data_IF_275709922135
#
_entry.id   IF_275709922135
#
_cell.length_a   1.000
_cell.length_b   1.000
_cell.length_c   1.000
_cell.angle_alpha   90.00
_cell.angle_beta   90.00
_cell.angle_gamma   90.00
#
_symmetry.space_group_name_H-M   'P 1'
#
loop_
_entity.id
_entity.type
_entity.pdbx_description
1 polymer ?
#
# COMPACT_ATOMS: atom_id res chain seq x y z
N UNK A 1 -34.83 17.79 -46.26
CA UNK A 1 -35.08 16.82 -45.27
C UNK A 1 -35.39 15.57 -45.73
N UNK A 2 -34.44 14.50 -45.08
CA UNK A 2 -34.41 13.08 -44.88
C UNK A 2 -34.38 12.93 -46.90
N UNK A 3 -33.39 11.61 -46.39
CA UNK A 3 -32.41 10.76 -46.17
C UNK A 3 -30.96 10.59 -46.61
N UNK A 4 -29.68 10.40 -46.29
CA UNK A 4 -29.01 9.35 -46.93
C UNK A 4 -29.24 7.98 -46.79
N UNK A 5 -29.60 7.49 -48.07
CA UNK A 5 -29.38 5.63 -48.24
C UNK A 5 -27.81 5.33 -48.75
N UNK A 6 -27.31 4.26 -47.44
CA UNK A 6 -25.69 4.08 -48.20
C UNK A 6 -26.31 2.58 -49.68
N UNK A 7 -25.42 2.44 -50.76
CA UNK A 7 -24.64 1.43 -51.22
C UNK A 7 -23.78 1.95 -52.51
N UNK A 8 -22.66 1.25 -52.29
CA UNK A 8 -22.42 0.15 -53.50
C UNK A 8 -21.78 1.54 -54.56
N UNK A 9 -20.31 0.30 -55.44
CA UNK A 9 -19.93 -0.54 -55.53
C UNK A 9 -18.58 -0.26 -56.05
N UNK A 10 -18.06 -1.34 -56.87
CA UNK A 10 -16.70 -1.84 -57.26
C UNK A 10 -15.17 -1.39 -56.78
N UNK A 11 -13.91 -1.87 -56.60
CA UNK A 11 -13.63 -3.37 -56.86
C UNK A 11 -12.68 -3.69 -56.68
N UNK A 12 -12.12 -5.17 -56.65
CA UNK A 12 -12.99 -6.52 -56.84
C UNK A 12 -12.58 -8.02 -56.07
N UNK A 13 -11.93 -9.12 -56.57
CA UNK A 13 -12.10 -10.86 -56.28
C UNK A 13 -11.12 -11.16 -55.72
N UNK A 14 -11.34 -11.61 -54.51
CA UNK A 14 -10.61 -12.62 -53.77
C UNK A 14 -9.45 -13.48 -54.55
N UNK A 15 -8.71 -13.79 -53.98
CA UNK A 15 -7.64 -15.33 -53.59
C UNK A 15 -7.89 -15.13 -52.23
N UNK A 16 -7.79 -17.17 -51.77
CA UNK A 16 -7.60 -17.71 -50.56
C UNK A 16 -6.21 -18.10 -50.17
N UNK A 17 -5.70 -17.62 -48.89
CA UNK A 17 -4.97 -18.63 -48.52
C UNK A 17 -5.15 -17.84 -46.90
N UNK A 18 -4.34 -19.27 -46.18
CA UNK A 18 -5.07 -20.16 -44.78
C UNK A 18 -4.11 -18.85 -43.72
N UNK A 19 -5.15 -18.70 -42.39
CA UNK A 19 -4.37 -18.28 -41.26
C UNK A 19 -3.20 -18.90 -41.26
N UNK A 20 -1.81 -18.12 -41.29
CA UNK A 20 -0.52 -18.77 -40.82
C UNK A 20 -0.69 -18.53 -38.55
N UNK A 21 -0.06 -19.92 -38.40
CA UNK A 21 -0.07 -19.93 -37.29
C UNK A 21 0.80 -19.15 -36.23
N UNK A 22 0.39 -18.35 -35.06
CA UNK A 22 0.92 -17.27 -34.21
C UNK A 22 2.22 -17.80 -33.91
N UNK A 23 3.54 -17.36 -34.38
CA UNK A 23 4.77 -17.68 -33.85
C UNK A 23 4.66 -16.95 -32.54
N UNK A 24 5.24 -18.25 -31.43
CA UNK A 24 5.59 -18.06 -30.05
C UNK A 24 6.46 -16.89 -29.92
N UNK A 25 5.67 -16.21 -28.88
CA UNK A 25 6.56 -14.95 -28.39
C UNK A 25 8.50 -15.50 -27.52
N UNK A 26 8.69 -16.42 -28.13
CA UNK A 26 9.90 -16.52 -27.78
C UNK A 26 11.03 -16.50 -28.58
N UNK A 27 10.77 -15.65 -29.95
CA UNK A 27 11.95 -15.66 -31.14
C UNK A 27 12.51 -14.26 -31.34
N UNK A 28 11.99 -13.39 -29.91
CA UNK A 28 12.08 -11.96 -30.16
C UNK A 28 13.68 -11.44 -29.64
N UNK A 29 14.38 -12.01 -28.85
CA UNK A 29 15.60 -11.76 -27.94
C UNK A 29 16.55 -12.66 -28.66
N UNK A 30 17.46 -12.27 -29.57
CA UNK A 30 18.58 -12.38 -29.83
C UNK A 30 19.59 -11.03 -29.07
N UNK A 31 20.33 -11.95 -28.14
CA UNK A 31 21.73 -11.12 -27.85
C UNK A 31 22.47 -10.51 -28.89
N UNK A 32 23.06 -9.78 -29.31
CA UNK A 32 24.68 -9.42 -29.80
C UNK A 32 25.23 -8.83 -28.85
N UNK A 33 26.13 -9.45 -28.31
CA UNK A 33 26.98 -9.23 -27.75
C UNK A 33 28.61 -8.62 -27.89
N UNK A 34 28.64 -7.41 -27.70
CA UNK A 34 29.78 -6.57 -28.59
C UNK A 34 30.49 -5.64 -27.45
N UNK A 35 31.72 -6.60 -26.80
CA UNK A 35 32.65 -6.13 -25.63
C UNK A 35 32.86 -4.78 -26.64
N UNK A 36 32.98 -3.52 -25.39
CA UNK A 36 33.63 -2.37 -25.22
C UNK A 36 33.82 -2.00 -23.50
N UNK A 37 35.28 -2.61 -23.64
CA UNK A 37 35.44 -2.19 -21.58
C UNK A 37 35.28 -0.55 -21.62
N UNK A 38 34.77 -0.62 -20.04
CA UNK A 38 34.58 0.33 -19.24
C UNK A 38 34.62 -0.17 -17.76
N UNK A 39 35.69 -0.23 -17.35
CA UNK A 39 36.09 -0.91 -15.92
C UNK A 39 35.90 0.39 -15.34
N UNK A 40 34.68 0.66 -14.13
CA UNK A 40 34.84 1.16 -13.42
C UNK A 40 33.79 0.39 -11.93
N UNK A 41 34.54 -0.12 -11.12
CA UNK A 41 33.88 -0.98 -10.41
C UNK A 41 33.35 -0.21 -9.23
N UNK A 42 32.02 -0.21 -8.53
CA UNK A 42 32.33 -0.13 -7.40
C UNK A 42 31.26 -1.55 -6.57
N UNK A 43 31.57 -3.02 -6.41
CA UNK A 43 30.98 -4.01 -5.18
C UNK A 43 30.66 -3.14 -4.38
N UNK A 44 28.72 -3.11 -4.04
CA UNK A 44 28.48 -3.24 -2.89
C UNK A 44 27.13 -4.23 -2.64
N UNK A 45 27.35 -5.25 -2.61
CA UNK A 45 26.84 -6.97 -2.12
C UNK A 45 28.10 -7.57 -2.24
N UNK A 46 28.81 -7.44 -0.94
CA UNK A 46 29.65 -8.33 0.08
C UNK A 46 29.49 -8.07 1.64
N UNK A 47 28.56 -8.03 2.09
CA UNK A 47 28.94 -8.07 3.82
C UNK A 47 27.81 -7.55 4.69
N UNK A 48 27.01 -8.12 4.64
CA UNK A 48 26.62 -8.70 5.90
C UNK A 48 25.63 -9.85 6.52
N UNK A 49 26.38 -10.47 7.09
CA UNK A 49 26.23 -12.22 7.19
C UNK A 49 24.61 -11.99 7.28
N UNK A 50 24.25 -13.19 6.73
CA UNK A 50 23.21 -13.50 6.78
C UNK A 50 22.74 -15.10 7.81
N UNK A 51 22.39 -14.58 9.14
CA UNK A 51 22.26 -15.41 10.16
C UNK A 51 20.63 -15.64 9.12
N UNK A 52 20.35 -17.09 9.12
CA UNK A 52 18.98 -17.47 9.03
C UNK A 52 18.26 -17.79 10.61
N UNK A 53 17.43 -16.69 10.89
CA UNK A 53 16.67 -16.75 12.06
C UNK A 53 15.71 -17.30 11.76
N UNK A 54 15.60 -18.80 12.48
CA UNK A 54 15.20 -19.62 12.56
C UNK A 54 14.27 -19.69 14.32
N UNK A 55 13.48 -18.60 14.35
CA UNK A 55 13.05 -19.08 15.92
C UNK A 55 11.11 -18.95 15.71
N UNK A 56 11.19 -20.07 16.54
CA UNK A 56 9.54 -20.41 16.83
C UNK A 56 8.06 -19.86 16.70
N UNK A 57 7.33 -19.22 16.27
CA UNK A 57 6.19 -19.02 16.67
C UNK A 57 5.58 -19.21 17.77
N UNK A 58 5.84 -19.27 18.93
CA UNK A 58 4.79 -19.46 20.14
C UNK A 58 5.03 -19.05 21.91
N UNK A 59 5.96 -18.35 21.93
CA UNK A 59 5.84 -17.25 23.02
C UNK A 59 4.89 -16.54 22.98
N UNK A 60 3.75 -15.52 22.06
CA UNK A 60 3.22 -14.79 22.16
C UNK A 60 1.54 -14.58 22.41
N UNK A 61 1.42 -15.47 23.71
CA UNK A 61 0.19 -15.84 24.31
C UNK A 61 -0.22 -15.43 25.62
N UNK A 62 1.29 -14.91 25.99
CA UNK A 62 1.63 -14.52 27.81
C UNK A 62 1.05 -13.13 28.28
N UNK A 63 0.48 -11.89 27.96
CA UNK A 63 0.21 -10.66 28.06
C UNK A 63 -0.86 -10.63 28.30
N UNK A 64 -1.74 -10.86 29.62
CA UNK A 64 -3.31 -10.60 29.70
C UNK A 64 -3.44 -10.70 31.13
N UNK A 65 -2.71 -11.29 31.74
CA UNK A 65 -2.84 -11.85 32.94
C UNK A 65 -1.82 -11.37 34.63
N UNK A 66 -1.26 -9.59 34.05
CA UNK A 66 -0.85 -9.23 35.41
C UNK A 66 -1.39 -7.60 35.50
N UNK A 67 -2.45 -7.55 36.08
CA UNK A 67 -2.60 -6.71 36.79
C UNK A 67 -3.94 -6.81 38.16
N UNK A 68 -3.59 -6.54 39.66
CA UNK A 68 -4.19 -7.41 40.66
C UNK A 68 -4.16 -6.02 41.67
N UNK A 69 -5.42 -5.84 42.38
CA UNK A 69 -6.58 -5.24 42.05
C UNK A 69 -7.06 -3.88 43.35
N UNK A 70 -8.50 -3.55 43.02
CA UNK A 70 -9.35 -2.98 43.63
C UNK A 70 -8.78 -1.40 43.65
N UNK A 71 -9.49 -0.31 42.94
CA UNK A 71 -10.07 0.73 43.03
C UNK A 71 -11.32 0.44 42.47
N UNK A 72 -12.52 0.85 43.36
CA UNK A 72 -14.00 1.31 42.82
C UNK A 72 -14.36 2.65 42.42
N UNK A 73 -14.16 2.95 41.12
CA UNK A 73 -14.59 3.72 40.57
C UNK A 73 -15.44 3.61 39.48
N UNK A 74 -16.82 4.46 39.41
CA UNK A 74 -18.21 4.35 38.65
C UNK A 74 -17.53 3.62 37.14
N UNK A 75 -17.17 2.36 36.94
CA UNK A 75 -17.37 1.91 35.45
C UNK A 75 -18.66 2.13 34.85
N UNK A 76 -18.61 3.28 33.77
CA UNK A 76 -18.98 2.92 32.19
C UNK A 76 -19.42 1.53 32.22
N UNK A 77 -20.16 0.75 31.99
CA UNK A 77 -20.54 -0.74 30.94
C UNK A 77 -19.12 -0.92 29.95
N UNK A 78 -18.03 -1.08 30.78
CA UNK A 78 -16.82 -1.21 29.73
C UNK A 78 -17.22 -2.12 28.27
N UNK A 79 -17.33 -1.55 26.80
CA UNK A 79 -17.76 -2.25 26.01
C UNK A 79 -16.60 -3.43 25.66
N UNK A 80 -17.76 -4.67 25.66
CA UNK A 80 -17.52 -6.18 25.15
C UNK A 80 -16.41 -5.78 23.53
N UNK A 81 -15.84 -7.09 23.86
CA UNK A 81 -15.38 -6.98 22.17
C UNK A 81 -16.42 -7.04 20.88
N UNK A 82 -17.18 -7.75 20.94
CA UNK A 82 -18.37 -7.95 20.06
C UNK A 82 -19.01 -6.28 20.14
N UNK A 83 -19.34 -5.94 20.97
CA UNK A 83 -20.02 -4.76 20.70
C UNK A 83 -18.72 -3.70 20.14
N UNK A 84 -17.57 -3.32 20.45
CA UNK A 84 -16.57 -2.76 20.02
C UNK A 84 -16.55 -3.19 18.57
N UNK A 85 -16.21 -4.64 17.77
CA UNK A 85 -16.16 -5.29 16.68
C UNK A 85 -17.41 -4.46 15.74
N UNK A 86 -18.70 -4.52 16.62
CA UNK A 86 -19.73 -4.43 15.65
C UNK A 86 -20.13 -2.64 15.85
N UNK A 87 -19.51 -1.81 16.43
CA UNK A 87 -19.65 -0.73 16.29
C UNK A 87 -18.28 0.22 14.95
N UNK A 88 -17.06 -0.48 15.48
CA UNK A 88 -16.09 -0.38 14.74
C UNK A 88 -16.94 -0.92 13.09
N UNK A 89 -17.44 -1.63 12.79
CA UNK A 89 -17.76 -2.51 11.55
C UNK A 89 -18.93 -1.75 10.88
N UNK A 90 -20.03 -1.03 11.93
CA UNK A 90 -21.17 0.13 11.79
C UNK A 90 -20.35 1.42 11.05
N UNK A 91 -19.73 2.30 12.09
CA UNK A 91 -18.50 3.21 11.47
C UNK A 91 -17.96 3.23 9.86
N UNK A 92 -17.49 2.29 9.92
CA UNK A 92 -16.50 2.03 8.54
C UNK A 92 -17.64 1.90 7.49
N UNK A 93 -18.84 0.92 7.72
CA UNK A 93 -19.30 0.97 6.90
C UNK A 93 -20.34 2.28 6.16
N UNK A 94 -20.66 3.06 7.32
CA UNK A 94 -21.49 4.16 7.57
C UNK A 94 -20.52 5.39 6.77
N UNK A 95 -19.18 5.79 7.24
CA UNK A 95 -18.25 6.45 7.17
C UNK A 95 -17.54 6.23 5.31
N UNK A 96 -17.05 5.50 5.22
CA UNK A 96 -16.26 4.53 4.01
C UNK A 96 -17.21 3.93 2.86
N UNK A 97 -18.39 3.40 3.04
CA UNK A 97 -19.61 3.35 1.80
C UNK A 97 -20.65 4.07 1.89
N UNK A 98 -20.72 5.54 1.87
CA UNK A 98 -21.63 6.37 1.86
C UNK A 98 -22.68 6.02 0.99
N UNK A 99 -22.45 5.30 -0.25
CA UNK A 99 -23.52 4.60 -1.36
C UNK A 99 -24.12 3.65 -0.72
N UNK A 100 -23.79 2.80 0.34
CA UNK A 100 -24.22 2.11 1.02
C UNK A 100 -24.78 0.52 0.06
N UNK A 101 -23.43 0.90 -0.74
CA UNK A 101 -23.45 -0.65 -2.02
C UNK A 101 -23.49 -1.90 -0.91
N UNK A 102 -24.11 -3.00 -1.38
CA UNK A 102 -24.06 -3.94 -0.16
C UNK A 102 -22.84 -4.49 -0.07
N UNK A 103 -22.03 -4.96 -1.82
CA UNK A 103 -21.85 -5.58 -2.32
C UNK A 103 -19.93 -5.22 -1.10
N UNK A 104 -20.09 -3.54 -1.35
CA UNK A 104 -18.76 -3.30 -0.58
C UNK A 104 -19.47 -3.57 1.16
N UNK A 105 -20.02 -3.99 2.07
CA UNK A 105 -20.31 -3.91 3.09
C UNK A 105 -18.89 -4.88 3.41
N UNK A 106 -18.58 -4.23 4.93
CA UNK A 106 -17.59 -5.16 5.58
C UNK A 106 -18.39 -5.81 6.96
N UNK A 107 -18.07 -7.00 6.75
CA UNK A 107 -18.30 -7.77 8.14
C UNK A 107 -17.79 -8.16 9.27
N UNK A 108 -18.29 -8.16 10.77
CA UNK A 108 -17.52 -8.20 11.79
C UNK A 108 -16.38 -9.37 11.61
N UNK A 109 -16.27 -10.21 11.04
CA UNK A 109 -15.30 -11.31 11.29
C UNK A 109 -14.58 -10.46 10.26
N UNK A 110 -14.39 -9.62 9.25
CA UNK A 110 -13.84 -8.60 8.60
C UNK A 110 -13.01 -7.83 9.39
N UNK A 111 -13.77 -7.33 10.00
CA UNK A 111 -13.07 -6.12 11.18
C UNK A 111 -12.65 -6.81 12.56
N UNK A 112 -12.97 -8.04 13.03
CA UNK A 112 -12.05 -9.29 14.13
C UNK A 112 -10.95 -9.22 13.73
N UNK A 113 -10.94 -9.43 12.22
CA UNK A 113 -9.13 -9.98 11.71
C UNK A 113 -8.34 -8.98 11.06
N UNK A 114 -8.60 -7.74 11.12
CA UNK A 114 -8.15 -6.23 10.80
C UNK A 114 -7.73 -6.24 12.47
N UNK A 115 -8.35 -6.30 13.15
CA UNK A 115 -7.80 -5.63 14.49
C UNK A 115 -6.53 -6.73 15.22
N UNK A 116 -7.11 -7.87 14.34
CA UNK A 116 -6.12 -9.11 15.27
C UNK A 116 -4.45 -8.91 14.43
N UNK A 117 -4.79 -7.88 13.07
CA UNK A 117 -3.24 -7.80 12.25
C UNK A 117 -3.40 -6.58 12.48
N UNK A 118 -3.51 -5.52 13.75
CA UNK A 118 -3.46 -4.05 13.47
C UNK A 118 -3.65 -3.31 12.13
N UNK A 119 -4.53 -3.84 11.56
CA UNK A 119 -4.87 -3.17 10.50
C UNK A 119 -5.73 -1.94 10.36
N UNK A 120 -6.26 -1.40 11.58
CA UNK A 120 -7.18 -0.22 11.64
C UNK A 120 -6.51 1.02 12.12
N UNK A 121 -5.98 1.93 11.72
CA UNK A 121 -5.73 3.13 12.26
C UNK A 121 -7.24 4.00 12.99
N UNK A 122 -7.04 4.32 14.02
CA UNK A 122 -7.81 5.67 14.85
C UNK A 122 -7.08 6.39 15.29
N UNK A 123 -8.00 7.75 15.57
CA UNK A 123 -7.85 8.97 15.98
C UNK A 123 -7.60 8.87 17.53
N UNK A 124 -7.50 10.01 18.17
CA UNK A 124 -7.57 9.99 19.96
C UNK A 124 -8.97 10.06 20.45
N UNK A 125 -9.82 9.59 19.14
CA UNK A 125 -11.48 10.30 19.46
C UNK A 125 -11.37 8.30 19.88
N UNK A 126 -11.02 7.36 19.00
CA UNK A 126 -11.18 6.26 18.63
C UNK A 126 -12.48 5.49 18.04
N UNK A 127 -12.11 6.56 17.20
CA UNK A 127 -12.17 6.30 15.43
C UNK A 127 -11.90 5.83 14.59
N UNK A 128 -12.11 5.17 13.95
CA UNK A 128 -11.71 4.51 12.46
C UNK A 128 -11.31 5.86 11.49
N UNK A 129 -9.94 5.63 10.98
CA UNK A 129 -9.77 6.94 10.15
C UNK A 129 -8.69 6.34 9.15
N UNK A 130 -8.35 4.88 9.18
CA UNK A 130 -7.64 3.90 8.02
C UNK A 130 -7.94 2.97 8.25
N UNK A 131 -7.86 2.12 7.52
CA UNK A 131 -8.19 0.31 7.57
C UNK A 131 -7.60 0.00 5.82
N UNK A 132 -7.11 -1.33 6.76
CA UNK A 132 -6.73 -2.24 5.35
C UNK A 132 -7.49 -3.66 5.83
N UNK A 133 -9.16 -3.59 4.81
CA UNK A 133 -10.01 -4.90 5.37
C UNK A 133 -9.76 -5.81 4.55
N UNK A 134 -9.78 -7.27 4.44
CA UNK A 134 -9.34 -8.29 3.27
C UNK A 134 -10.69 -8.50 3.07
N UNK A 135 -10.46 -8.94 2.02
CA UNK A 135 -11.89 -9.62 1.60
C UNK A 135 -11.53 -11.54 1.17
N UNK A 136 -12.51 -12.56 1.94
CA UNK A 136 -12.24 -13.60 1.83
C UNK A 136 -12.59 -14.53 0.54
N UNK A 137 -13.71 -13.83 -0.52
CA UNK A 137 -14.71 -14.00 -1.06
C UNK A 137 -13.95 -13.29 -2.23
N UNK A 138 -13.22 -12.87 -2.45
CA UNK A 138 -12.29 -11.77 -3.96
C UNK A 138 -11.06 -12.24 -3.87
N UNK A 139 -10.38 -12.83 -4.88
CA UNK A 139 -9.07 -12.87 -5.25
C UNK A 139 -8.72 -11.32 -5.41
N UNK A 140 -7.68 -10.55 -4.62
CA UNK A 140 -6.45 -10.39 -4.84
C UNK A 140 -6.69 -8.90 -5.22
N UNK A 141 -7.44 -8.14 -6.12
CA UNK A 141 -7.56 -7.03 -7.39
C UNK A 141 -8.44 -6.11 -6.74
N UNK A 142 -9.57 -6.58 -5.72
CA UNK A 142 -10.37 -5.56 -5.22
C UNK A 142 -10.06 -4.64 -4.18
N UNK A 143 -8.63 -4.26 -3.69
CA UNK A 143 -8.15 -4.07 -2.51
C UNK A 143 -7.52 -2.91 -2.37
N UNK A 144 -8.58 -1.77 -2.25
CA UNK A 144 -8.34 -0.59 -1.77
C UNK A 144 -7.79 -0.52 -0.30
N UNK A 145 -7.20 0.42 0.04
CA UNK A 145 -7.16 0.68 1.38
C UNK A 145 -8.33 1.30 1.51
N UNK A 146 -8.65 1.75 3.22
CA UNK A 146 -9.56 2.61 2.92
C UNK A 146 -8.65 3.65 3.88
N UNK A 147 -8.43 5.20 3.21
CA UNK A 147 -7.88 6.44 3.55
C UNK A 147 -6.16 5.72 3.05
N UNK A 148 -5.61 5.92 3.83
CA UNK A 148 -4.16 6.35 3.51
C UNK A 148 -3.36 4.88 3.60
N UNK A 149 -3.03 4.63 3.09
CA UNK A 149 -1.93 3.29 2.90
C UNK A 149 -0.73 3.19 4.05
N UNK A 150 -0.39 3.69 3.74
CA UNK A 150 0.96 4.62 4.60
C UNK A 150 0.78 3.99 5.65
N UNK A 151 -0.28 5.31 6.73
CA UNK A 151 -0.65 4.84 8.43
C UNK A 151 -0.99 3.79 8.59
N UNK A 152 -1.73 2.66 7.44
CA UNK A 152 -2.19 1.32 7.66
C UNK A 152 -0.85 0.33 8.08
N UNK A 153 0.15 0.60 7.32
CA UNK A 153 1.81 -0.05 7.26
C UNK A 153 2.92 0.08 8.62
N UNK A 154 2.27 1.82 9.00
CA UNK A 154 3.20 2.24 9.90
C UNK A 154 2.41 1.60 11.34
N UNK A 155 0.98 1.89 11.54
CA UNK A 155 0.14 1.04 12.70
C UNK A 155 0.57 -0.63 12.71
N UNK A 156 0.49 -1.21 11.61
CA UNK A 156 1.01 -2.54 11.48
C UNK A 156 2.67 -2.56 12.22
N UNK A 157 3.34 -1.72 12.02
CA UNK A 157 4.49 -1.73 12.30
C UNK A 157 4.69 -1.47 13.85
N UNK A 158 3.69 -0.64 14.89
CA UNK A 158 3.65 -0.47 16.13
C UNK A 158 4.08 1.14 16.56
N UNK A 159 3.84 1.39 15.12
CA UNK A 159 4.01 3.01 15.19
C UNK A 159 2.87 3.80 15.11
N UNK A 160 2.01 3.45 15.95
CA UNK A 160 0.82 4.27 15.77
C UNK A 160 0.49 5.67 16.30
N UNK A 161 1.73 6.80 16.91
CA UNK A 161 1.75 7.76 17.12
C UNK A 161 2.02 8.71 15.90
N UNK A 162 2.76 7.95 14.43
CA UNK A 162 3.44 8.28 13.16
C UNK A 162 2.23 7.64 12.15
N UNK A 163 1.45 6.82 12.17
CA UNK A 163 0.45 6.26 11.81
C UNK A 163 -0.95 7.23 11.61
N UNK A 164 -1.21 7.89 13.16
CA UNK A 164 -2.06 8.84 13.29
C UNK A 164 -1.86 9.66 12.51
N UNK A 165 -0.65 10.67 12.81
CA UNK A 165 -0.08 11.86 11.98
C UNK A 165 -0.44 11.30 10.56
N UNK A 166 -0.15 10.56 10.27
CA UNK A 166 -0.33 10.06 8.60
C UNK A 166 -1.25 9.96 8.27
N UNK A 167 -2.34 9.82 8.97
CA UNK A 167 -3.73 10.00 9.04
C UNK A 167 -4.73 11.24 8.65
N UNK A 168 -3.91 12.03 9.64
CA UNK A 168 -4.56 13.12 9.57
C UNK A 168 -3.94 14.01 8.72
N UNK A 169 -2.90 14.17 8.52
CA UNK A 169 -2.06 14.79 7.53
C UNK A 169 -3.35 14.19 5.54
N UNK A 170 -3.09 12.70 5.88
CA UNK A 170 -3.74 12.55 4.57
C UNK A 170 -5.54 13.03 4.47
N UNK A 171 -5.99 13.28 5.67
CA UNK A 171 -7.39 13.81 5.80
C UNK A 171 -7.60 15.73 5.01
N UNK A 172 -6.11 16.25 5.33
CA UNK A 172 -6.27 17.55 4.65
C UNK A 172 -5.95 17.53 3.05
N UNK A 173 -5.53 16.47 2.71
CA UNK A 173 -4.99 16.58 0.94
C UNK A 173 -6.03 16.27 0.09
N UNK A 174 -6.08 16.90 -0.96
CA UNK A 174 -7.15 16.88 -1.85
C UNK A 174 -7.16 15.36 -2.76
N UNK A 175 -8.09 14.81 -3.17
CA UNK A 175 -8.14 13.61 -4.31
C UNK A 175 -6.24 13.44 -4.99
N UNK A 176 -5.85 14.59 -6.06
CA UNK A 176 -4.72 14.51 -6.15
C UNK A 176 -3.41 14.34 -5.79
N UNK A 177 -3.65 15.04 -4.31
CA UNK A 177 -2.47 14.61 -3.69
C UNK A 177 -2.45 13.79 -3.36
N UNK A 178 -3.43 13.39 -2.34
CA UNK A 178 -3.68 11.53 -1.89
C UNK A 178 -3.28 10.62 -3.07
N UNK A 179 -3.47 10.59 -4.46
CA UNK A 179 -3.01 9.84 -5.42
C UNK A 179 -1.68 9.96 -5.51
N UNK A 180 -0.48 11.12 -5.19
CA UNK A 180 0.48 11.13 -4.66
C UNK A 180 1.54 10.77 -4.21
N UNK A 181 0.62 10.82 -3.13
CA UNK A 181 0.70 9.70 -1.67
C UNK A 181 0.99 8.13 -1.94
N UNK A 182 -0.35 7.81 -2.62
CA UNK A 182 -0.73 6.88 -3.31
C UNK A 182 0.38 5.87 -3.60
N UNK A 183 1.16 7.28 -4.99
CA UNK A 183 1.71 6.10 -6.13
C UNK A 183 2.94 6.19 -5.50
N UNK A 184 3.85 6.81 -4.37
CA UNK A 184 5.06 6.34 -3.55
C UNK A 184 4.88 4.87 -2.87
N UNK A 185 3.72 5.06 -2.14
CA UNK A 185 3.34 3.58 -1.49
C UNK A 185 3.47 2.49 -2.67
N UNK A 186 2.85 2.41 -3.60
CA UNK A 186 2.73 1.73 -4.66
C UNK A 186 3.90 1.10 -5.32
N UNK A 187 4.75 2.06 -5.55
CA UNK A 187 6.26 1.75 -5.77
C UNK A 187 7.07 1.26 -5.02
N UNK A 188 6.97 1.52 -3.82
CA UNK A 188 7.41 0.68 -2.76
C UNK A 188 7.20 -0.72 -2.53
N UNK A 189 5.62 -0.61 -2.34
CA UNK A 189 5.17 -2.14 -2.56
C UNK A 189 5.77 -2.90 -3.77
N UNK A 190 6.02 -2.63 -4.75
CA UNK A 190 6.31 -3.39 -6.18
C UNK A 190 8.03 -3.03 -5.96
N UNK A 191 8.92 -3.09 -5.42
CA UNK A 191 10.03 -2.91 -5.13
C UNK A 191 10.66 -4.02 -3.61
N UNK A 192 9.68 -4.14 -3.17
CA UNK A 192 9.45 -5.36 -1.83
C UNK A 192 9.01 -6.68 -2.70
N UNK A 193 8.18 -6.45 -3.58
CA UNK A 193 7.51 -7.78 -4.20
C UNK A 193 8.65 -8.31 -4.87
N UNK A 194 9.56 -7.43 -5.99
CA UNK A 194 10.59 -7.55 -6.98
C UNK A 194 11.58 -8.38 -5.60
N UNK A 195 11.92 -7.35 -4.40
CA UNK A 195 13.20 -8.13 -3.49
C UNK A 195 12.90 -9.07 -3.10
N UNK A 196 11.45 -10.04 -2.49
CA UNK A 196 11.52 -11.34 -2.12
C UNK A 196 10.98 -12.61 -3.40
N UNK A 197 10.70 -12.11 -4.76
CA UNK A 197 10.28 -13.21 -5.51
C UNK A 197 11.14 -12.70 -7.03
N UNK A 198 11.92 -11.83 -6.89
CA UNK A 198 12.54 -11.40 -8.76
C UNK A 198 11.29 -11.64 -9.58
N UNK A 199 9.87 -11.21 -8.65
CA UNK A 199 9.16 -10.08 -10.20
C UNK A 199 8.28 -9.61 -9.46
N UNK A 200 8.36 -8.36 -9.78
CA UNK A 200 7.90 -7.04 -8.87
C UNK A 200 6.05 -7.40 -9.08
N UNK A 201 5.73 -7.39 -10.60
CA UNK A 201 4.52 -6.92 -10.50
C UNK A 201 3.78 -8.87 -10.54
N UNK A 202 3.78 -10.30 -10.50
CA UNK A 202 2.97 -11.15 -10.49
C UNK A 202 3.13 -11.82 -9.01
N UNK A 203 3.80 -11.56 -7.97
CA UNK A 203 4.11 -11.21 -6.73
C UNK A 203 2.58 -10.90 -5.79
N UNK A 204 2.65 -9.67 -6.39
CA UNK A 204 1.50 -8.71 -6.02
C UNK A 204 0.45 -8.94 -6.33
N UNK A 205 0.21 -9.46 -7.97
CA UNK A 205 -1.15 -9.79 -8.70
C UNK A 205 -1.32 -11.25 -7.97
N UNK A 206 -0.74 -11.86 -7.53
CA UNK A 206 -1.12 -13.45 -6.80
C UNK A 206 -1.81 -13.45 -4.78
N UNK A 207 -1.79 -12.05 -4.59
CA UNK A 207 -2.31 -11.71 -3.22
C UNK A 207 -1.31 -12.36 -2.08
N UNK A 208 0.16 -12.35 -2.14
CA UNK A 208 0.99 -12.99 -1.39
C UNK A 208 1.55 -11.35 -0.92
N UNK A 209 1.59 -11.63 0.46
CA UNK A 209 2.13 -10.25 1.12
C UNK A 209 3.48 -10.71 1.40
N UNK A 210 4.35 -9.51 1.86
CA UNK A 210 5.48 -9.70 2.15
C UNK A 210 6.10 -8.49 3.45
N UNK A 211 6.90 -8.65 4.15
CA UNK A 211 7.08 -7.44 4.97
C UNK A 211 7.17 -5.97 4.04
N UNK A 212 6.70 -5.15 4.80
CA UNK A 212 6.46 -3.91 3.87
C UNK A 212 8.36 -2.91 4.25
N UNK A 213 8.08 -3.37 5.86
CA UNK A 213 9.39 -2.57 6.05
C UNK A 213 10.05 -4.22 6.17
N UNK A 214 11.92 -3.75 5.88
CA UNK A 214 12.46 -4.94 6.23
C UNK A 214 13.17 -5.30 7.53
N UNK A 215 13.34 -4.07 8.24
CA UNK A 215 13.59 -4.34 9.72
C UNK A 215 11.87 -4.05 10.70
N UNK A 216 12.12 -4.43 11.80
CA UNK A 216 11.35 -4.64 12.85
C UNK A 216 11.56 -3.85 14.31
N UNK A 217 12.84 -3.12 14.09
CA UNK A 217 12.83 -2.01 14.84
C UNK A 217 12.58 -0.72 14.35
N UNK A 218 11.63 0.07 15.52
CA UNK A 218 10.93 1.50 14.87
C UNK A 218 12.31 2.11 14.50
N UNK A 219 13.48 2.44 14.96
CA UNK A 219 14.31 3.24 14.26
C UNK A 219 14.63 3.57 12.33
N UNK A 220 14.64 1.96 12.66
CA UNK A 220 15.28 1.15 10.95
C UNK A 220 13.87 1.09 10.11
N UNK A 221 12.66 1.20 10.71
CA UNK A 221 11.83 1.12 10.14
C UNK A 221 10.97 2.62 9.39
N UNK A 222 11.54 3.71 10.56
CA UNK A 222 11.33 4.98 10.10
C UNK A 222 12.78 5.59 9.10
N UNK A 223 13.91 4.96 9.53
CA UNK A 223 14.77 5.53 8.39
C UNK A 223 14.62 4.49 6.76
N UNK A 224 13.79 3.37 6.70
CA UNK A 224 13.64 2.66 5.51
C UNK A 224 12.40 3.87 5.05
N UNK A 225 10.85 3.91 5.76
CA UNK A 225 10.31 5.06 5.30
C UNK A 225 10.58 6.39 5.22
N UNK A 226 11.65 6.88 5.40
CA UNK A 226 11.96 8.21 4.94
C UNK A 226 12.87 8.34 3.61
N UNK A 227 13.96 6.99 3.87
CA UNK A 227 14.57 6.80 3.16
C UNK A 227 13.62 6.76 1.14
N UNK A 228 12.67 6.12 1.76
CA UNK A 228 11.87 6.11 0.13
C UNK A 228 10.69 6.75 -0.13
N UNK A 229 10.23 8.12 0.90
CA UNK A 229 10.06 9.03 0.52
C UNK A 229 11.07 10.23 -0.07
N UNK A 230 12.42 10.19 -0.13
CA UNK A 230 12.88 11.11 -0.44
C UNK A 230 13.71 10.42 -1.77
N UNK A 231 13.31 9.05 -2.20
CA UNK A 231 13.37 8.59 -3.25
C UNK A 231 12.37 8.89 -4.29
N UNK A 232 11.31 8.91 -4.14
CA UNK A 232 10.57 9.30 -4.41
C UNK A 232 10.49 11.05 -5.02
N UNK A 233 10.43 11.67 -4.22
CA UNK A 233 10.89 13.32 -4.07
C UNK A 233 11.78 13.59 -5.36
N UNK A 234 13.23 12.94 -5.27
CA UNK A 234 13.94 12.59 -6.38
C UNK A 234 13.48 12.21 -7.34
N UNK A 235 12.59 11.13 -7.48
CA UNK A 235 12.00 10.64 -9.19
C UNK A 235 10.64 11.54 -9.57
N UNK A 236 10.19 12.75 -8.71
CA UNK A 236 9.30 13.77 -9.38
C UNK A 236 9.83 14.76 -10.04
N UNK A 237 10.96 15.43 -9.14
CA UNK A 237 11.65 16.37 -9.19
C UNK A 237 12.28 15.92 -10.82
N UNK A 238 13.33 14.69 -11.17
CA UNK A 238 13.81 14.08 -12.19
C UNK A 238 12.85 14.19 -13.73
N UNK A 239 11.60 13.34 -13.05
CA UNK A 239 10.46 13.24 -14.03
C UNK A 239 9.22 14.48 -14.49
N UNK A 240 9.52 15.64 -14.57
CA UNK A 240 9.16 16.41 -15.09
C UNK A 240 8.54 16.32 -16.61
N UNK A 241 8.67 15.39 -17.38
CA UNK A 241 8.40 14.75 -18.71
C UNK A 241 6.99 14.59 -18.14
N UNK A 242 5.49 15.83 -18.89
CA UNK A 242 4.45 15.78 -18.94
C UNK A 242 3.92 16.19 -17.83
N UNK A 243 4.21 16.98 -16.89
CA UNK A 243 3.55 17.93 -16.25
C UNK A 243 3.87 18.80 -16.33
N UNK A 244 3.74 20.19 -15.60
CA UNK A 244 3.92 21.41 -15.66
C UNK A 244 4.69 21.94 -14.33
N UNK A 245 5.89 22.62 -14.37
CA UNK A 245 6.90 23.39 -13.38
C UNK A 245 6.44 23.36 -12.00
N UNK A 246 4.87 24.10 -12.04
CA UNK A 246 3.91 24.43 -10.81
C UNK A 246 3.52 23.10 -10.28
N UNK A 247 2.86 22.27 -11.12
CA UNK A 247 2.56 21.10 -10.46
C UNK A 247 3.72 19.74 -9.73
N UNK A 248 4.73 19.98 -10.73
CA UNK A 248 6.21 19.20 -10.10
C UNK A 248 6.09 19.65 -8.66
N UNK A 249 6.19 21.20 -8.62
CA UNK A 249 6.64 21.62 -7.34
C UNK A 249 5.34 21.73 -6.66
N UNK A 250 4.08 21.73 -6.82
CA UNK A 250 2.99 21.03 -5.93
C UNK A 250 3.46 19.85 -5.07
N UNK A 251 3.65 18.88 -6.27
CA UNK A 251 3.82 17.31 -5.34
C UNK A 251 4.97 17.51 -4.67
N UNK A 252 6.16 17.72 -4.92
CA UNK A 252 7.21 17.89 -4.18
C UNK A 252 6.97 18.83 -2.64
N UNK A 253 5.90 19.70 -2.74
CA UNK A 253 5.53 20.11 -1.70
C UNK A 253 4.62 19.35 -0.46
N UNK A 254 3.94 18.57 -1.15
CA UNK A 254 3.28 17.72 -0.61
C UNK A 254 3.44 16.76 0.06
N UNK A 255 4.29 15.83 -0.70
CA UNK A 255 4.93 15.22 -0.30
C UNK A 255 6.22 15.24 1.03
N UNK A 256 6.79 16.23 0.73
CA UNK A 256 7.71 16.79 1.46
C UNK A 256 7.31 17.12 2.80
N UNK A 257 5.50 17.44 2.83
CA UNK A 257 5.33 17.77 4.20
C UNK A 257 4.70 16.73 4.67
N UNK A 258 3.88 15.74 3.73
CA UNK A 258 3.82 14.17 4.36
C UNK A 258 4.48 13.77 5.10
N UNK A 259 6.39 13.63 4.53
CA UNK A 259 7.89 13.47 5.30
C UNK A 259 7.84 14.15 6.62
N UNK A 260 7.13 15.16 6.84
CA UNK A 260 7.84 16.09 7.94
C UNK A 260 6.94 16.24 8.95
N UNK A 261 5.45 15.80 8.85
CA UNK A 261 4.44 15.12 9.61
C UNK A 261 4.83 14.30 10.40
N UNK A 262 5.03 12.95 9.58
CA UNK A 262 5.51 11.99 9.93
C UNK A 262 7.37 12.20 10.96
N UNK A 263 7.85 12.81 10.65
CA UNK A 263 9.48 13.13 11.19
C UNK A 263 8.92 13.30 12.45
N UNK A 264 8.45 14.70 12.54
CA UNK A 264 7.72 15.77 13.47
C UNK A 264 6.81 14.84 14.72
N UNK A 265 5.94 13.70 14.17
CA UNK A 265 5.28 12.47 15.51
C UNK A 265 6.78 11.76 15.55
N UNK A 266 7.45 10.97 15.05
CA UNK A 266 8.39 10.51 15.38
C UNK A 266 9.12 10.85 16.30
N UNK A 267 9.62 12.00 15.84
CA UNK A 267 11.00 12.97 16.72
C UNK A 267 10.43 13.43 18.48
N UNK A 268 8.68 13.70 18.27
CA UNK A 268 8.41 14.09 19.74
C UNK A 268 7.81 12.51 20.61
N UNK A 269 8.19 11.35 19.75
CA UNK A 269 7.80 9.72 20.62
C UNK A 269 8.99 8.84 20.56
N UNK A 270 10.76 9.61 20.24
CA UNK A 270 12.10 8.73 20.42
C UNK A 270 12.45 9.30 21.21
#
# INVERSE_FOLDING_TARGET
>A
MITTGYNNHNTFVRDLKQPQQVKSFKDTFSLDLQNTNTKESTNWLENDSIQKIKTPLKDGLGILSLISPQQVENKEPQETEAEKIARITKHINEKFNPNKIKRNNITEEQVAEALRRNEIVFNEKGEVTDAFIRNPKRDWFLYSPIGNPWAVELNKAGLTEEARAASDYWQTLSFHEQFMASSTYTQHKVKQAELYTGTPFSAFERGIEFPFFNSTSKEEIMNEFFKTIDKSLKMNENNAGGNSIEQVQKDVETITSFKNTIKEAYSKNS
#
